data_IF_207513227541
#
_entry.id   IF_207513227541
#
_cell.length_a   1.000
_cell.length_b   1.000
_cell.length_c   1.000
_cell.angle_alpha   90.00
_cell.angle_beta   90.00
_cell.angle_gamma   90.00
#
_symmetry.space_group_name_H-M   'P 1'
#
loop_
_entity.id
_entity.type
_entity.pdbx_description
1 polymer ?
#
# COMPACT_ATOMS: atom_id res chain seq x y z
N UNK A 1 -13.46 -1.22 -9.71
CA UNK A 1 -12.49 -0.70 -10.27
C UNK A 1 -11.71 0.14 -9.55
N UNK A 2 -10.51 0.44 -9.54
CA UNK A 2 -9.64 1.47 -8.66
C UNK A 2 -9.99 2.87 -9.16
N UNK A 3 -10.18 3.68 -8.78
CA UNK A 3 -10.38 5.23 -9.20
C UNK A 3 -8.27 5.45 -9.60
N UNK A 4 -7.99 6.69 -10.07
CA UNK A 4 -6.80 6.75 -10.16
C UNK A 4 -6.10 8.07 -9.79
N UNK A 5 -4.78 8.47 -9.65
CA UNK A 5 -4.28 9.69 -9.33
C UNK A 5 -3.30 9.89 -10.45
N UNK A 6 -2.91 11.57 -10.53
CA UNK A 6 -1.88 11.57 -11.82
C UNK A 6 -0.47 11.84 -10.82
N UNK A 7 0.47 10.95 -11.16
CA UNK A 7 1.99 11.05 -10.66
C UNK A 7 2.48 12.48 -10.48
N UNK A 8 1.97 13.18 -11.96
CA UNK A 8 2.80 14.23 -11.98
C UNK A 8 2.29 15.57 -11.05
N UNK A 9 1.05 15.07 -10.86
CA UNK A 9 0.44 16.23 -10.50
C UNK A 9 -0.05 16.06 -8.74
N UNK A 10 0.19 14.75 -8.50
CA UNK A 10 0.75 14.38 -6.96
C UNK A 10 1.84 14.46 -6.06
N UNK A 11 1.59 15.45 -4.68
CA UNK A 11 2.42 15.36 -4.19
C UNK A 11 2.43 15.23 -2.81
N UNK A 12 3.37 14.65 -2.24
CA UNK A 12 3.47 13.82 -1.30
C UNK A 12 3.66 14.70 -0.01
N UNK A 13 4.42 15.80 -0.03
CA UNK A 13 4.76 16.83 0.77
C UNK A 13 3.52 17.92 1.39
N UNK A 14 2.64 17.61 0.55
CA UNK A 14 1.14 18.38 0.57
C UNK A 14 0.00 17.40 1.61
N UNK A 15 0.34 16.31 1.05
CA UNK A 15 -0.83 15.66 1.75
C UNK A 15 -0.11 14.90 3.07
N UNK A 16 1.28 15.32 2.93
CA UNK A 16 1.59 14.74 4.66
C UNK A 16 1.34 15.96 5.55
N UNK A 17 1.02 17.33 5.06
CA UNK A 17 0.79 18.46 5.95
C UNK A 17 -0.69 18.26 6.17
N UNK A 18 -1.71 17.61 5.42
CA UNK A 18 -2.49 17.47 5.90
C UNK A 18 -3.65 16.68 6.70
N UNK A 19 -2.47 15.31 6.57
CA UNK A 19 -2.72 14.21 7.18
C UNK A 19 -1.42 14.08 8.28
N UNK A 20 -0.71 14.60 9.17
CA UNK A 20 0.74 14.67 9.77
C UNK A 20 0.47 13.36 10.60
N UNK A 21 -0.74 12.87 11.17
CA UNK A 21 -1.05 11.78 11.71
C UNK A 21 -1.88 10.58 11.21
N UNK A 22 -1.71 9.03 11.08
CA UNK A 22 -2.30 8.16 10.78
C UNK A 22 -2.53 7.81 11.81
N UNK A 23 -4.00 7.40 12.03
CA UNK A 23 -4.43 6.56 13.41
C UNK A 23 -3.71 4.69 13.00
N UNK A 24 -3.09 4.43 13.96
CA UNK A 24 -2.67 2.81 13.79
C UNK A 24 -3.85 2.13 13.35
N UNK A 25 -5.17 2.29 13.69
CA UNK A 25 -6.21 1.21 13.32
C UNK A 25 -6.06 1.27 11.57
N UNK A 26 -6.09 2.49 11.04
CA UNK A 26 -6.13 3.04 9.43
C UNK A 26 -5.05 2.32 8.92
N UNK A 27 -4.06 2.32 9.54
CA UNK A 27 -2.29 1.87 9.11
C UNK A 27 -2.79 0.21 9.13
N UNK A 28 -3.41 -0.35 10.47
CA UNK A 28 -3.51 -1.76 10.22
C UNK A 28 -4.73 -2.01 9.46
N UNK A 29 -6.01 -1.65 9.10
CA UNK A 29 -6.81 -1.42 8.24
C UNK A 29 -6.18 -2.04 6.52
N UNK A 30 -5.61 -0.47 6.01
CA UNK A 30 -4.95 -0.92 4.95
C UNK A 30 -3.73 -1.67 4.88
N UNK A 31 -3.16 -2.48 5.32
CA UNK A 31 -2.56 -3.27 5.57
C UNK A 31 -3.02 -5.12 5.78
N UNK A 32 -4.01 -4.99 6.40
CA UNK A 32 -4.92 -6.55 6.17
C UNK A 32 -5.39 -6.08 5.02
N UNK A 33 -6.05 -4.97 4.06
CA UNK A 33 -6.51 -5.27 3.14
C UNK A 33 -5.49 -5.51 2.06
N UNK A 34 -4.48 -5.04 1.73
CA UNK A 34 -3.51 -5.24 0.89
C UNK A 34 -3.22 -7.02 1.18
N UNK A 35 -3.02 -6.86 2.31
CA UNK A 35 -2.46 -8.77 2.82
C UNK A 35 -3.41 -9.70 2.58
N UNK A 36 -5.07 -9.44 2.17
CA UNK A 36 -5.80 -10.06 1.65
C UNK A 36 -5.63 -10.21 0.11
N UNK A 37 -5.63 -9.01 -0.54
CA UNK A 37 -5.21 -9.57 -2.15
C UNK A 37 -4.72 -10.11 -2.44
N UNK A 38 -3.31 -9.65 -1.83
CA UNK A 38 -2.11 -10.47 -2.24
C UNK A 38 -2.18 -11.91 -1.88
N UNK A 39 -2.62 -12.47 -0.65
CA UNK A 39 -2.70 -13.93 -0.14
C UNK A 39 -4.09 -14.49 -1.17
N UNK A 40 -5.12 -13.99 -1.54
CA UNK A 40 -6.22 -14.60 -2.36
C UNK A 40 -5.64 -14.49 -3.76
N UNK A 41 -4.54 -14.01 -4.33
CA UNK A 41 -4.19 -14.12 -5.49
C UNK A 41 -2.88 -15.02 -5.24
N UNK A 42 -2.51 -15.52 -4.33
CA UNK A 42 -1.13 -16.75 -4.23
C UNK A 42 -0.05 -15.82 -4.15
N UNK A 43 0.26 -14.53 -4.04
CA UNK A 43 1.33 -13.50 -3.91
C UNK A 43 2.06 -13.48 -2.96
N UNK A 44 3.52 -14.22 -2.66
CA UNK A 44 4.19 -14.15 -1.18
C UNK A 44 4.79 -12.48 -1.24
N UNK A 45 4.47 -12.03 -0.01
CA UNK A 45 4.58 -10.97 0.32
C UNK A 45 5.52 -10.96 2.03
N UNK A 46 6.03 -9.61 2.14
CA UNK A 46 5.73 -9.31 3.55
C UNK A 46 5.83 -7.59 3.88
N UNK A 47 5.48 -7.61 5.01
CA UNK A 47 5.03 -6.32 5.46
C UNK A 47 6.51 -5.60 6.44
N UNK A 48 7.00 -4.33 6.31
CA UNK A 48 7.88 -4.09 6.38
C UNK A 48 7.89 -2.33 6.86
N UNK A 49 8.94 -1.73 6.89
CA UNK A 49 9.05 -0.27 7.46
C UNK A 49 8.62 0.01 8.83
N UNK A 50 7.99 1.36 8.71
CA UNK A 50 7.22 1.46 10.22
C UNK A 50 6.27 0.52 10.98
N UNK A 51 5.56 0.35 10.25
CA UNK A 51 4.68 -0.30 10.17
C UNK A 51 4.78 -1.55 10.91
N UNK A 52 5.60 -2.22 10.37
CA UNK A 52 6.04 -3.47 10.58
C UNK A 52 6.91 -3.75 11.94
N UNK A 53 7.43 -2.31 12.55
CA UNK A 53 8.16 -2.38 13.37
C UNK A 53 7.56 -1.99 14.61
N UNK A 54 6.29 -1.05 13.83
CA UNK A 54 5.04 -0.76 15.13
C UNK A 54 4.13 -1.94 15.78
N UNK A 55 4.56 -3.03 14.61
CA UNK A 55 3.31 -4.18 15.35
C UNK A 55 4.08 -5.10 16.26
N UNK A 56 5.58 -5.34 16.30
CA UNK A 56 6.27 -5.66 17.26
C UNK A 56 6.78 -4.74 18.91
N UNK A 57 5.79 -3.79 18.55
CA UNK A 57 5.97 -2.58 19.97
C UNK A 57 6.48 -1.56 20.43
N UNK A 58 7.30 -1.02 19.21
CA UNK A 58 7.79 0.09 18.83
C UNK A 58 6.83 1.14 19.11
N UNK A 59 7.24 2.58 19.60
CA UNK A 59 6.75 3.78 19.47
C UNK A 59 7.01 4.87 18.28
N UNK A 60 7.80 4.01 17.34
CA UNK A 60 8.10 4.97 16.12
C UNK A 60 6.90 5.45 15.58
N UNK A 61 6.64 6.61 15.13
CA UNK A 61 5.79 6.70 14.25
C UNK A 61 5.87 7.01 12.51
N UNK A 62 5.07 6.54 11.79
CA UNK A 62 4.92 5.47 10.43
C UNK A 62 3.47 6.21 10.25
N UNK A 63 3.43 6.64 8.86
CA UNK A 63 2.55 7.29 8.15
C UNK A 63 1.21 6.20 6.78
N UNK A 64 2.60 5.10 6.61
CA UNK A 64 2.98 4.49 5.08
C UNK A 64 2.73 2.79 5.63
N UNK A 65 2.46 2.23 4.72
CA UNK A 65 2.40 0.89 4.65
C UNK A 65 3.40 0.12 4.05
N UNK A 66 4.55 -0.21 3.71
CA UNK A 66 5.46 -0.88 2.77
C UNK A 66 5.83 -2.55 3.02
N UNK A 67 5.16 -2.90 1.96
CA UNK A 67 5.04 -4.47 1.36
C UNK A 67 5.81 -4.48 0.11
N UNK A 68 6.87 -5.80 0.63
CA UNK A 68 7.57 -6.18 -0.17
C UNK A 68 6.65 -7.25 -0.74
N UNK A 69 6.58 -7.69 -2.11
CA UNK A 69 6.17 -8.93 -2.78
C UNK A 69 6.72 -9.43 -3.87
N UNK A 70 7.02 -10.85 -4.03
CA UNK A 70 7.40 -11.67 -4.93
C UNK A 70 6.13 -12.19 -5.68
N UNK A 71 5.92 -12.14 -6.78
CA UNK A 71 5.41 -12.56 -8.00
C UNK A 71 5.67 -12.95 -9.69
N UNK A 72 5.88 -14.51 -9.95
CA UNK A 72 6.43 -14.51 -11.02
C UNK A 72 6.05 -13.19 -12.19
N UNK A 73 5.35 -13.28 -12.44
CA UNK A 73 4.50 -12.07 -13.48
C UNK A 73 4.85 -10.76 -12.81
N UNK A 74 5.74 -10.52 -11.88
CA UNK A 74 6.18 -9.32 -11.41
C UNK A 74 5.22 -8.46 -11.21
N UNK A 75 5.29 -6.84 -11.39
CA UNK A 75 4.82 -6.16 -11.42
C UNK A 75 3.44 -6.10 -12.32
N UNK A 76 3.12 -6.76 -13.55
CA UNK A 76 2.02 -7.41 -13.93
C UNK A 76 0.98 -8.25 -13.27
N UNK A 77 1.51 -8.79 -12.28
CA UNK A 77 0.67 -9.39 -11.50
C UNK A 77 0.13 -8.59 -10.19
N UNK A 78 0.81 -7.71 -10.37
CA UNK A 78 0.09 -6.58 -9.13
C UNK A 78 -0.83 -5.75 -9.94
N UNK A 79 -0.53 -5.49 -10.61
CA UNK A 79 -1.45 -4.31 -11.57
C UNK A 79 -3.20 -5.35 -11.89
N UNK A 80 -2.64 -6.61 -12.17
CA UNK A 80 -3.76 -7.57 -12.05
C UNK A 80 -5.06 -7.49 -11.21
N UNK A 81 -4.16 -7.67 -9.61
CA UNK A 81 -5.40 -7.28 -8.91
C UNK A 81 -5.66 -6.13 -8.13
N UNK A 82 -4.95 -4.98 -8.15
CA UNK A 82 -5.10 -3.47 -8.18
C UNK A 82 -6.04 -3.18 -8.71
N UNK A 83 -5.71 -3.14 -10.01
CA UNK A 83 -6.67 -2.39 -11.09
C UNK A 83 -8.40 -2.91 -10.82
N UNK A 84 -8.99 -3.99 -10.22
CA UNK A 84 -10.32 -4.05 -9.75
C UNK A 84 -11.17 -3.56 -8.98
N UNK A 85 -10.17 -3.47 -7.78
CA UNK A 85 -10.34 -3.22 -6.83
C UNK A 85 -10.91 -1.51 -6.28
N UNK A 86 -12.38 -1.65 -5.99
CA UNK A 86 -12.99 -0.05 -6.04
C UNK A 86 -11.92 0.57 -4.43
N UNK A 87 -11.58 0.02 -3.49
CA UNK A 87 -11.45 0.53 -2.42
C UNK A 87 -10.09 1.30 -2.77
N UNK A 88 -9.41 0.79 -3.77
CA UNK A 88 -8.11 1.99 -4.17
C UNK A 88 -7.98 3.18 -5.28
N UNK A 89 -6.71 3.83 -4.73
CA UNK A 89 -6.82 4.25 -5.75
C UNK A 89 -5.05 4.98 -6.28
N UNK A 90 -5.31 4.15 -7.22
CA UNK A 90 -3.92 4.11 -7.94
C UNK A 90 -3.45 4.69 -8.72
N UNK A 91 -1.90 4.89 -9.29
CA UNK A 91 -1.31 5.80 -10.33
C UNK A 91 -2.13 5.50 -11.88
N UNK A 92 -2.38 6.75 -11.97
CA UNK A 92 -3.09 6.35 -13.87
C UNK A 92 -2.10 6.09 -14.91
N UNK A 93 -1.00 5.94 -14.55
CA UNK A 93 0.46 5.71 -15.82
C UNK A 93 0.75 3.98 -15.00
N UNK A 94 1.38 3.28 -15.58
CA UNK A 94 1.66 1.65 -15.30
C UNK A 94 3.33 1.84 -15.84
N UNK A 95 3.93 2.91 -15.44
CA UNK A 95 5.50 3.33 -15.68
C UNK A 95 6.51 1.98 -14.46
N UNK A 96 6.87 1.79 -15.41
CA UNK A 96 7.69 0.51 -14.94
C UNK A 96 8.71 1.16 -13.82
N UNK A 97 8.03 0.91 -12.45
CA UNK A 97 9.21 1.09 -11.82
C UNK A 97 8.89 -0.64 -10.73
N UNK A 98 9.80 -0.83 -10.03
CA UNK A 98 9.74 -1.89 -9.16
C UNK A 98 8.96 -1.54 -8.18
N UNK A 99 8.13 -0.39 -7.86
CA UNK A 99 7.57 -0.08 -6.66
C UNK A 99 6.02 0.44 -7.29
N UNK A 100 5.38 0.35 -6.64
CA UNK A 100 3.59 0.55 -7.10
C UNK A 100 2.98 1.31 -5.80
N UNK A 101 3.09 2.86 -5.97
CA UNK A 101 2.57 3.53 -4.53
C UNK A 101 1.40 3.53 -4.80
N UNK A 102 -0.23 2.74 -3.85
CA UNK A 102 -1.37 2.86 -3.93
C UNK A 102 -1.77 3.34 -2.43
N UNK A 103 -3.55 3.85 -2.75
CA UNK A 103 -3.81 4.60 -1.44
C UNK A 103 -5.16 3.41 -1.47
N UNK A 104 -4.89 3.00 -0.09
CA UNK A 104 -6.32 1.99 0.92
C UNK A 104 -7.36 3.48 1.09
N UNK A 105 -8.04 2.84 0.55
CA UNK A 105 -9.59 4.18 1.38
C UNK A 105 -10.12 3.48 2.99
N UNK A 106 -9.78 3.94 3.82
CA UNK A 106 -9.95 3.57 4.88
C UNK A 106 -11.10 4.84 5.71
N UNK A 107 -11.59 3.87 6.74
CA UNK A 107 -12.73 4.78 7.58
C UNK A 107 -14.05 3.62 7.78
N UNK A 108 -15.33 4.83 8.27
CA UNK A 108 -16.26 3.43 8.75
C UNK A 108 -17.21 2.74 7.96
N UNK A 109 -16.92 3.22 6.77
CA UNK A 109 -17.46 2.21 5.68
C UNK A 109 -16.71 1.17 5.09
N UNK A 110 -15.63 0.69 5.43
CA UNK A 110 -14.70 -0.35 5.12
C UNK A 110 -14.97 -1.25 6.62
N UNK A 111 -14.16 -0.86 7.25
CA UNK A 111 -13.59 -1.67 8.63
C UNK A 111 -13.10 -0.95 9.57
N UNK A 112 -14.68 0.18 9.69
CA UNK A 112 -14.79 0.17 11.74
C UNK A 112 -13.71 1.94 11.84
N UNK A 113 -12.92 1.95 11.40
CA UNK A 113 -12.01 3.21 11.24
C UNK A 113 -12.70 4.07 11.84
N UNK A 114 -12.65 5.30 12.92
CA UNK A 114 -13.04 6.78 12.66
C UNK A 114 -13.08 7.31 11.95
N UNK A 115 -11.26 7.79 11.34
CA UNK A 115 -11.25 8.44 10.70
C UNK A 115 -11.20 8.00 9.03
N UNK A 116 -12.33 8.86 7.96
CA UNK A 116 -11.92 8.48 6.26
C UNK A 116 -10.50 9.08 5.89
N UNK A 117 -9.62 8.12 5.62
CA UNK A 117 -8.22 8.71 5.64
C UNK A 117 -8.35 7.86 4.34
N UNK A 118 -7.19 8.34 3.40
CA UNK A 118 -6.54 7.53 1.96
C UNK A 118 -5.02 7.15 2.52
N UNK A 119 -5.37 5.61 3.20
CA UNK A 119 -3.37 5.26 3.96
C UNK A 119 -2.99 5.02 2.83
N UNK A 120 -1.47 5.18 2.36
CA UNK A 120 -0.60 5.12 1.54
C UNK A 120 0.39 3.83 1.76
N UNK A 121 0.18 2.56 0.74
CA UNK A 121 0.68 1.65 0.68
C UNK A 121 2.02 1.21 -0.57
N UNK A 122 2.89 1.09 -0.33
CA UNK A 122 4.44 0.80 -1.25
C UNK A 122 4.81 -0.67 -1.25
N UNK A 123 4.02 -1.43 -2.52
CA UNK A 123 4.28 -2.05 -2.97
C UNK A 123 5.59 -2.62 -3.57
N UNK A 124 6.64 -2.99 -3.48
CA UNK A 124 7.75 -3.29 -3.90
C UNK A 124 8.32 -4.60 -4.08
N UNK A 125 8.95 -4.89 -5.17
CA UNK A 125 8.69 -5.97 -6.03
C UNK A 125 10.30 -6.88 -5.55
N UNK A 126 10.21 -7.67 -4.99
CA UNK A 126 11.37 -8.09 -4.14
C UNK A 126 12.77 -8.60 -5.07
N UNK A 127 13.86 -7.86 -4.94
CA UNK A 127 15.28 -8.41 -6.09
C UNK A 127 15.17 -10.05 -5.94
N UNK A 128 15.84 -10.12 -7.14
CA UNK A 128 16.23 -11.33 -6.95
C UNK A 128 18.00 -11.81 -6.83
N UNK A 129 18.09 -12.38 -5.62
CA UNK A 129 20.21 -12.21 -5.43
C UNK A 129 20.48 -13.37 -6.21
N UNK A 130 21.16 -12.99 -7.39
CA UNK A 130 21.67 -13.72 -8.35
C UNK A 130 23.13 -13.70 -7.61
N UNK A 131 23.24 -15.05 -6.55
CA UNK A 131 24.62 -15.74 -6.89
C UNK A 131 25.22 -16.47 -7.82
N UNK A 132 26.10 -14.98 -8.93
CA UNK A 132 27.04 -15.53 -9.85
C UNK A 132 28.17 -16.68 -9.28
#
# INVERSE_FOLDING_TARGET
MASTYDLVNYDSDEERERHPIVPFANLASAAFFMAGLLEQAGITYGLMGGLAVAFLGSNRATRDVDMAFQASGKMRDIWRIVEPEPRLIIPNTKLVSNIVKVFVRTGPNYDGCVNVLHVEVDLIESGKFVTT
#
